data_IF_454051823670
#
_entry.id   IF_454051823670
#
_cell.length_a   1.000
_cell.length_b   1.000
_cell.length_c   1.000
_cell.angle_alpha   90.00
_cell.angle_beta   90.00
_cell.angle_gamma   90.00
#
_symmetry.space_group_name_H-M   'P 1'
#
loop_
_entity.id
_entity.type
_entity.pdbx_description
1 polymer ?
#
# COMPACT_ATOMS: atom_id res chain seq x y z
N UNK A 1 0.05 21.06 8.63
CA UNK A 1 0.75 21.36 7.18
C UNK A 1 0.81 20.19 6.52
N UNK A 2 0.67 20.18 5.30
CA UNK A 2 0.68 18.43 5.22
C UNK A 2 2.03 18.32 4.83
N UNK A 3 2.85 17.59 5.43
CA UNK A 3 4.01 17.33 4.16
C UNK A 3 4.00 15.72 4.09
N UNK A 4 3.00 15.59 2.74
CA UNK A 4 2.99 14.39 2.31
C UNK A 4 3.61 13.98 1.62
N UNK A 5 4.71 13.04 1.50
CA UNK A 5 5.83 12.01 0.89
C UNK A 5 6.03 11.62 -0.03
N UNK A 6 4.05 11.16 -0.41
CA UNK A 6 3.76 10.59 -1.87
C UNK A 6 3.57 11.81 -3.02
N UNK A 7 4.41 11.56 -3.95
CA UNK A 7 3.83 12.42 -4.91
C UNK A 7 2.64 12.21 -5.65
N UNK A 8 1.94 11.36 -5.77
CA UNK A 8 0.62 10.67 -6.27
C UNK A 8 -0.46 10.36 -5.06
N UNK A 9 -1.51 10.99 -5.40
CA UNK A 9 -2.47 10.72 -4.38
C UNK A 9 -3.97 9.58 -5.52
N UNK A 10 -4.29 8.79 -4.81
CA UNK A 10 -5.32 7.86 -5.32
C UNK A 10 -6.34 8.89 -6.09
N UNK A 11 -6.93 8.59 -6.63
CA UNK A 11 -8.52 9.26 -7.12
C UNK A 11 -9.27 8.49 -8.23
N UNK A 12 -10.45 8.21 -8.43
CA UNK A 12 -11.02 7.48 -9.31
C UNK A 12 -10.71 8.27 -10.75
N UNK A 13 -10.08 7.58 -11.61
CA UNK A 13 -9.76 8.05 -12.88
C UNK A 13 -10.99 7.22 -14.20
N UNK A 14 -10.82 7.54 -15.46
CA UNK A 14 -12.10 7.37 -16.50
C UNK A 14 -12.31 6.02 -16.44
N UNK A 15 -11.51 4.72 -15.94
CA UNK A 15 -11.35 3.80 -15.98
C UNK A 15 -11.54 2.72 -14.07
N UNK A 16 -12.31 4.12 -13.50
CA UNK A 16 -12.94 3.55 -12.12
C UNK A 16 -11.81 3.68 -10.96
N UNK A 17 -11.97 2.43 -10.27
CA UNK A 17 -11.47 2.54 -9.02
C UNK A 17 -9.85 1.44 -9.42
N UNK A 18 -8.77 1.08 -9.31
CA UNK A 18 -7.53 1.04 -9.80
C UNK A 18 -7.38 -0.32 -9.01
N UNK A 19 -7.94 -0.32 -7.88
CA UNK A 19 -8.10 -1.97 -7.07
C UNK A 19 -8.29 -3.07 -7.49
N UNK A 20 -8.94 -3.08 -8.55
CA UNK A 20 -9.59 -4.05 -9.61
C UNK A 20 -8.71 -4.82 -10.40
N UNK A 21 -7.42 -3.86 -10.71
CA UNK A 21 -6.01 -4.61 -11.33
C UNK A 21 -4.84 -5.35 -10.59
N UNK A 22 -5.20 -6.07 -9.47
CA UNK A 22 -3.83 -6.24 -8.71
C UNK A 22 -4.78 -7.88 -9.01
N UNK A 23 -3.66 -8.76 -8.83
CA UNK A 23 -3.76 -9.73 -8.58
C UNK A 23 -3.20 -10.50 -7.06
N UNK A 24 -2.43 -9.93 -6.30
CA UNK A 24 -2.20 -9.80 -5.33
C UNK A 24 -2.38 -8.62 -4.12
N UNK A 25 -2.45 -8.79 -2.93
CA UNK A 25 -2.56 -7.47 -2.17
C UNK A 25 -1.84 -7.68 -0.95
N UNK A 26 -1.15 -6.78 -0.60
CA UNK A 26 -0.42 -6.53 0.83
C UNK A 26 -1.38 -6.96 1.83
N UNK A 27 -0.57 -7.63 2.81
CA UNK A 27 -1.06 -7.74 4.03
C UNK A 27 -0.45 -7.69 5.38
N UNK A 28 -0.61 -6.40 6.18
CA UNK A 28 0.34 -6.39 7.09
C UNK A 28 0.07 -6.89 8.23
N UNK A 29 1.30 -7.49 9.28
CA UNK A 29 1.94 -7.81 10.57
C UNK A 29 1.44 -6.75 11.32
N UNK A 30 1.15 -5.90 12.09
CA UNK A 30 1.40 -4.92 12.91
C UNK A 30 2.26 -5.46 14.32
N UNK A 31 2.57 -7.00 14.46
CA UNK A 31 2.80 -7.12 15.88
C UNK A 31 4.59 -7.35 15.49
N UNK A 32 4.76 -7.54 13.82
CA UNK A 32 6.24 -7.67 13.07
C UNK A 32 6.23 -5.72 13.03
N UNK A 33 5.40 -5.39 12.60
CA UNK A 33 5.87 -3.75 11.87
C UNK A 33 6.65 -3.12 13.45
N UNK A 34 7.83 -2.17 13.03
CA UNK A 34 8.35 -1.56 14.23
C UNK A 34 7.74 0.11 13.40
N UNK A 35 7.16 0.70 12.77
CA UNK A 35 6.15 1.63 12.33
C UNK A 35 7.16 2.49 12.15
N UNK A 36 8.27 1.91 10.99
CA UNK A 36 8.77 3.12 10.37
C UNK A 36 8.15 3.66 9.11
N UNK A 37 7.58 3.27 9.02
CA UNK A 37 6.33 4.49 7.79
C UNK A 37 7.32 4.07 6.04
N UNK A 38 8.57 3.34 5.98
CA UNK A 38 8.86 3.35 4.71
C UNK A 38 8.05 2.43 3.53
N UNK A 39 7.07 1.96 3.73
CA UNK A 39 5.69 1.44 3.08
C UNK A 39 4.53 2.30 2.93
N UNK A 40 4.69 3.62 3.65
CA UNK A 40 3.72 4.60 3.48
C UNK A 40 4.49 5.81 2.39
N UNK A 41 6.06 5.89 2.92
CA UNK A 41 6.67 6.85 1.92
C UNK A 41 6.98 6.22 0.52
N UNK A 42 7.49 5.31 0.28
CA UNK A 42 7.51 4.68 -0.85
C UNK A 42 6.72 4.24 -1.73
N UNK A 43 5.11 4.27 -1.25
CA UNK A 43 3.68 3.73 -2.08
C UNK A 43 3.93 4.87 -2.87
N UNK A 44 3.83 4.85 -4.51
CA UNK A 44 3.93 4.86 -5.78
C UNK A 44 2.50 5.82 -5.44
N UNK A 45 1.44 5.32 -5.19
CA UNK A 45 -0.38 5.27 -5.19
C UNK A 45 -0.62 6.20 -4.04
N UNK A 46 0.31 6.39 -2.74
CA UNK A 46 0.04 7.19 -1.91
C UNK A 46 -1.25 6.00 -0.82
N UNK A 47 -1.43 4.85 -1.15
CA UNK A 47 -2.96 4.55 -0.87
C UNK A 47 -2.40 3.46 0.94
N UNK A 48 -1.50 3.85 1.62
CA UNK A 48 -1.29 3.64 2.99
C UNK A 48 -1.23 4.89 3.54
N UNK A 49 -2.15 4.52 4.99
CA UNK A 49 -2.03 6.27 5.85
C UNK A 49 -1.22 5.51 7.01
N UNK A 50 -1.03 6.63 7.95
CA UNK A 50 -0.31 6.87 9.11
C UNK A 50 -0.43 5.69 9.92
N UNK A 51 -1.99 4.96 10.29
CA UNK A 51 -2.15 4.25 11.10
C UNK A 51 -1.71 2.48 10.36
N UNK A 52 -1.21 2.53 9.17
CA UNK A 52 -0.76 1.74 8.31
C UNK A 52 -1.70 0.75 8.08
N UNK A 53 -3.22 1.19 7.60
CA UNK A 53 -3.92 1.30 6.80
C UNK A 53 -4.00 1.11 5.36
N UNK A 54 -4.37 0.30 4.40
CA UNK A 54 -4.33 -0.01 2.93
C UNK A 54 -5.24 0.35 2.29
N UNK A 55 -5.97 1.43 1.13
CA UNK A 55 -6.93 1.89 0.81
C UNK A 55 -6.84 0.78 -0.57
N UNK A 56 -7.39 -0.45 -0.15
CA UNK A 56 -7.86 -1.19 -1.17
C UNK A 56 -8.63 -1.31 -2.40
N UNK A 57 -9.46 -0.05 -2.10
CA UNK A 57 -9.73 0.86 -3.83
C UNK A 57 -8.54 0.76 -4.26
N UNK A 58 -7.91 1.61 -4.05
CA UNK A 58 -6.69 2.02 -5.18
C UNK A 58 -5.74 1.07 -5.30
N UNK A 59 -5.17 0.56 -4.28
CA UNK A 59 -3.60 -0.70 -4.36
C UNK A 59 -3.88 -1.46 -5.39
N UNK A 60 -2.53 -1.27 -6.33
CA UNK A 60 -2.55 -2.00 -7.51
C UNK A 60 -2.06 -3.41 -7.28
N UNK A 61 -1.43 -3.97 -5.93
CA UNK A 61 -0.53 -4.71 -5.74
C UNK A 61 0.61 -5.06 -6.50
N UNK A 62 1.04 -3.55 -6.56
CA UNK A 62 2.42 -3.63 -7.00
C UNK A 62 3.65 -4.60 -6.38
N UNK A 63 3.75 -4.47 -4.72
CA UNK A 63 4.70 -5.36 -4.06
C UNK A 63 5.85 -4.36 -3.50
N UNK A 64 6.01 -3.15 -3.72
CA UNK A 64 6.85 -2.28 -3.26
C UNK A 64 6.78 -2.28 -1.92
N UNK A 65 5.72 -2.19 -1.39
CA UNK A 65 5.72 -1.85 0.09
C UNK A 65 6.30 -2.93 0.95
N UNK A 66 6.41 -4.66 0.55
CA UNK A 66 6.47 -5.39 1.10
C UNK A 66 8.25 -5.42 0.61
N UNK A 67 9.00 -4.91 -0.30
CA UNK A 67 9.94 -5.05 -1.01
C UNK A 67 11.26 -4.28 -0.03
N UNK A 68 10.53 -3.13 0.56
CA UNK A 68 11.21 -1.79 1.00
C UNK A 68 10.72 -2.27 2.78
N UNK A 69 9.99 -3.01 3.07
CA UNK A 69 10.24 -3.36 4.73
C UNK A 69 10.89 -3.93 5.12
N UNK A 70 11.98 -3.44 5.64
CA UNK A 70 12.94 -4.21 6.73
C UNK A 70 12.69 -5.05 7.84
N UNK A 71 11.74 -5.18 7.94
CA UNK A 71 10.92 -6.10 9.06
C UNK A 71 10.27 -7.71 8.53
N UNK A 72 10.32 -7.41 7.07
CA UNK A 72 9.50 -8.12 6.33
C UNK A 72 8.22 -8.51 7.04
N UNK A 73 7.71 -7.34 7.38
CA UNK A 73 6.01 -7.57 8.07
C UNK A 73 5.02 -7.54 7.08
N UNK A 74 5.24 -7.57 5.87
CA UNK A 74 4.02 -7.48 5.17
C UNK A 74 4.41 -8.60 4.04
N UNK A 75 3.13 -8.99 3.74
CA UNK A 75 3.03 -10.65 3.00
C UNK A 75 2.03 -10.40 1.20
N UNK A 76 2.72 -10.55 0.40
CA UNK A 76 1.57 -10.29 -0.69
C UNK A 76 0.72 -11.50 -0.79
N UNK A 77 -0.18 -11.88 -0.39
CA UNK A 77 -1.50 -12.17 -0.73
C UNK A 77 -2.15 -12.25 -2.15
N UNK A 78 -2.24 -13.41 -2.70
CA UNK A 78 -3.12 -13.95 -3.86
C UNK A 78 -4.81 -13.35 -3.73
N UNK A 79 -5.68 -12.45 -4.43
CA UNK A 79 -6.49 -12.45 -4.70
C UNK A 79 -7.65 -13.53 -4.45
N UNK A 80 -8.60 -13.67 -3.74
CA UNK A 80 -9.37 -14.97 -3.80
C UNK A 80 -10.50 -14.70 -4.78
N UNK A 81 -10.95 -15.36 -5.79
CA UNK A 81 -12.45 -15.04 -6.85
C UNK A 81 -13.60 -15.26 -5.70
#
# INVERSE_FOLDING_TARGET
MSAKLAISRPKTGAVGKTGSWRTFRPEIDLNLCNKCGNCEKFCPDGVIDKEYNIDLDFCKGCGICADVCPKKAITMVRESK
#
